data_IF_393520223319
#
_entry.id   IF_393520223319
#
_cell.length_a   1.000
_cell.length_b   1.000
_cell.length_c   1.000
_cell.angle_alpha   90.00
_cell.angle_beta   90.00
_cell.angle_gamma   90.00
#
_symmetry.space_group_name_H-M   'P 1'
#
loop_
_entity.id
_entity.type
_entity.pdbx_description
1 polymer ?
#
# COMPACT_ATOMS: atom_id res chain seq x y z
N UNK A 1 33.10 0.66 30.08
CA UNK A 1 31.96 0.75 29.85
C UNK A 1 31.87 1.95 28.40
N UNK A 2 32.77 2.51 28.34
CA UNK A 2 33.17 3.46 27.11
C UNK A 2 33.05 3.14 25.70
N UNK A 3 33.84 1.89 25.62
CA UNK A 3 34.10 1.26 24.18
C UNK A 3 32.95 0.64 23.69
N UNK A 4 31.73 0.10 24.34
CA UNK A 4 30.73 0.01 23.70
C UNK A 4 29.63 0.82 23.37
N UNK A 5 29.51 1.62 24.28
CA UNK A 5 28.90 2.98 23.81
C UNK A 5 29.76 3.89 22.70
N UNK A 6 30.91 3.80 22.89
CA UNK A 6 31.61 4.57 21.44
C UNK A 6 31.07 3.66 20.28
N UNK A 7 31.16 2.74 20.34
CA UNK A 7 30.75 1.48 19.09
C UNK A 7 29.14 1.70 18.47
N UNK A 8 28.19 1.57 19.45
CA UNK A 8 27.01 1.63 19.44
C UNK A 8 26.62 3.43 19.20
N UNK A 9 27.11 4.16 19.07
CA UNK A 9 26.80 5.42 18.86
C UNK A 9 27.83 5.41 17.21
N UNK A 10 28.97 5.21 16.61
CA UNK A 10 29.32 5.03 15.28
C UNK A 10 28.53 4.48 14.89
N UNK A 11 28.44 3.26 14.92
CA UNK A 11 27.20 2.58 14.03
C UNK A 11 25.45 3.20 14.03
N UNK A 12 25.41 3.79 15.18
CA UNK A 12 23.72 4.61 15.14
C UNK A 12 24.34 5.49 14.10
N UNK A 13 24.54 6.15 14.02
CA UNK A 13 25.34 7.49 13.69
C UNK A 13 25.56 7.57 12.03
N UNK A 14 26.30 6.32 11.70
CA UNK A 14 26.29 5.55 10.21
C UNK A 14 24.95 5.25 9.56
N UNK A 15 24.30 5.11 10.42
CA UNK A 15 22.72 4.01 10.34
C UNK A 15 21.81 5.52 9.48
N UNK A 16 22.15 6.92 10.02
CA UNK A 16 21.24 7.42 9.59
C UNK A 16 20.87 8.41 8.04
N UNK A 17 22.20 8.26 7.15
CA UNK A 17 22.26 7.99 5.93
C UNK A 17 21.24 7.13 5.29
N UNK A 18 21.61 5.73 5.38
CA UNK A 18 20.71 4.44 4.62
C UNK A 18 19.03 4.95 5.40
N UNK A 19 19.15 5.29 6.45
CA UNK A 19 17.43 5.19 7.36
C UNK A 19 16.52 6.61 6.35
N UNK A 20 17.47 7.29 6.13
CA UNK A 20 16.98 8.72 4.94
C UNK A 20 16.70 8.69 3.53
N UNK A 21 17.74 7.74 2.89
CA UNK A 21 17.46 7.23 2.03
C UNK A 21 16.38 6.22 2.11
N UNK A 22 16.05 5.20 2.60
CA UNK A 22 15.28 4.33 2.37
C UNK A 22 13.67 5.22 2.81
N UNK A 23 14.08 6.16 3.22
CA UNK A 23 12.41 6.94 3.76
C UNK A 23 11.97 7.86 2.38
N UNK A 24 13.04 8.31 1.78
CA UNK A 24 13.08 9.16 0.45
C UNK A 24 12.54 8.02 -0.44
N UNK A 25 12.47 6.52 -0.83
CA UNK A 25 12.12 5.95 -1.25
C UNK A 25 11.37 5.36 -1.39
N UNK A 26 10.44 5.28 0.17
CA UNK A 26 9.11 5.00 0.51
C UNK A 26 8.22 6.03 0.53
N UNK A 27 8.60 7.08 0.61
CA UNK A 27 7.91 8.21 0.34
C UNK A 27 7.48 8.54 -1.35
N UNK A 28 8.35 8.37 -2.24
CA UNK A 28 8.03 8.53 -3.61
C UNK A 28 7.63 7.15 -3.74
N UNK A 29 7.69 5.78 -3.39
CA UNK A 29 6.79 4.79 -3.61
C UNK A 29 5.16 5.13 -2.96
N UNK A 30 5.21 6.26 -2.17
CA UNK A 30 3.75 6.22 -1.51
C UNK A 30 3.36 7.52 -2.62
N UNK A 31 3.86 8.36 -2.94
CA UNK A 31 3.55 9.23 -4.27
C UNK A 31 3.27 8.63 -5.08
N UNK A 32 3.85 7.80 -5.82
CA UNK A 32 3.43 6.62 -7.16
C UNK A 32 2.27 6.06 -6.60
N UNK A 33 2.11 5.43 -5.32
CA UNK A 33 0.91 4.40 -4.91
C UNK A 33 -0.25 5.40 -5.19
N UNK A 34 -0.53 6.33 -4.63
CA UNK A 34 -1.50 7.39 -4.66
C UNK A 34 -1.94 7.49 -6.32
N UNK A 35 -1.39 8.20 -6.88
CA UNK A 35 -1.37 8.53 -8.59
C UNK A 35 -2.57 6.96 -9.03
N UNK A 36 -1.48 5.98 -8.87
CA UNK A 36 -2.12 4.32 -9.05
C UNK A 36 -3.44 4.23 -8.65
N UNK A 37 -3.60 4.60 -7.57
CA UNK A 37 -5.38 4.03 -6.64
C UNK A 37 -6.08 5.03 -6.92
N UNK A 38 -5.91 6.43 -7.44
CA UNK A 38 -6.97 7.78 -7.94
C UNK A 38 -7.07 7.40 -9.37
N UNK A 39 -6.17 6.59 -10.36
CA UNK A 39 -6.67 5.98 -11.63
C UNK A 39 -7.40 4.72 -11.60
N UNK A 40 -7.53 3.96 -10.57
CA UNK A 40 -7.95 2.44 -10.16
C UNK A 40 -9.65 2.94 -9.75
N UNK A 41 -9.49 3.83 -8.65
CA UNK A 41 -10.17 4.23 -8.03
C UNK A 41 -11.72 4.78 -8.90
N UNK A 42 -11.17 6.06 -9.71
CA UNK A 42 -12.17 6.49 -10.94
C UNK A 42 -12.34 5.63 -11.72
N UNK A 43 -12.07 4.30 -12.22
CA UNK A 43 -12.16 3.52 -12.84
C UNK A 43 -13.32 2.75 -12.66
N UNK A 44 -13.05 2.13 -11.39
CA UNK A 44 -13.99 1.39 -10.14
C UNK A 44 -15.44 2.34 -10.10
N UNK A 45 -15.19 2.93 -10.00
CA UNK A 45 -16.32 4.09 -9.95
C UNK A 45 -17.31 4.40 -10.90
N UNK A 46 -17.10 4.37 -12.32
CA UNK A 46 -17.61 4.57 -13.28
C UNK A 46 -17.93 3.34 -13.62
N UNK A 47 -17.54 1.95 -13.35
CA UNK A 47 -17.95 0.82 -13.97
C UNK A 47 -18.71 0.24 -12.72
N UNK A 48 -18.55 0.90 -11.44
CA UNK A 48 -19.61 -0.07 -10.29
C UNK A 48 -21.12 0.95 -10.42
N UNK A 49 -21.21 2.26 -11.12
CA UNK A 49 -22.43 2.76 -11.33
C UNK A 49 -22.79 2.46 -12.86
N UNK A 50 -22.32 2.12 -13.34
CA UNK A 50 -22.75 1.08 -14.56
C UNK A 50 -23.31 -0.24 -14.36
N UNK A 51 -22.54 -1.41 -13.49
CA UNK A 51 -22.98 -2.40 -12.93
C UNK A 51 -24.19 -2.62 -11.82
N UNK A 52 -24.01 -1.20 -11.07
CA UNK A 52 -25.40 -1.43 -9.95
C UNK A 52 -26.60 -1.37 -11.02
N UNK A 53 -26.63 -0.16 -11.74
CA UNK A 53 -27.83 0.07 -12.60
C UNK A 53 -28.35 -1.12 -13.69
N UNK A 54 -27.43 -2.15 -13.81
CA UNK A 54 -27.58 -3.13 -15.24
C UNK A 54 -27.86 -4.70 -13.79
N UNK A 55 -27.07 -4.85 -12.73
CA UNK A 55 -27.33 -5.79 -11.46
C UNK A 55 -28.82 -5.92 -10.98
N UNK A 56 -29.77 -5.02 -10.62
CA UNK A 56 -30.85 -5.02 -10.55
C UNK A 56 -31.65 -5.69 -11.69
N UNK A 57 -31.29 -6.00 -12.85
CA UNK A 57 -32.06 -6.34 -13.89
C UNK A 57 -31.54 -8.04 -14.45
N UNK A 58 -30.27 -7.80 -13.75
CA UNK A 58 -29.99 -9.53 -13.98
C UNK A 58 -30.76 -10.92 -13.93
N UNK A 59 -31.08 -11.64 -15.11
CA UNK A 59 -31.35 -12.68 -15.14
C UNK A 59 -30.64 -13.24 -15.94
N UNK A 60 -30.32 -14.57 -15.66
CA UNK A 60 -29.52 -15.56 -16.10
C UNK A 60 -28.87 -15.71 -17.95
N UNK A 61 -30.19 -15.01 -18.63
CA UNK A 61 -29.53 -14.77 -19.72
C UNK A 61 -29.41 -13.62 -20.63
N UNK A 62 -29.21 -12.89 -19.89
CA UNK A 62 -28.45 -11.48 -20.04
C UNK A 62 -26.84 -11.26 -19.87
N UNK A 63 -26.28 -12.55 -19.74
CA UNK A 63 -24.34 -12.90 -19.22
C UNK A 63 -23.96 -12.58 -20.43
N UNK A 64 -24.59 -12.89 -21.93
CA UNK A 64 -23.42 -12.19 -23.25
C UNK A 64 -22.83 -11.33 -23.12
N UNK A 65 -24.40 -10.21 -22.87
CA UNK A 65 -24.32 -8.65 -23.25
C UNK A 65 -23.66 -7.64 -22.31
N UNK A 66 -23.34 -8.59 -21.22
CA UNK A 66 -22.21 -7.92 -20.33
C UNK A 66 -20.89 -8.12 -20.71
N UNK A 67 -20.78 -9.20 -21.29
CA UNK A 67 -19.08 -9.48 -21.58
C UNK A 67 -18.85 -8.12 -23.57
N UNK A 68 -20.03 -8.20 -23.62
CA UNK A 68 -19.93 -6.57 -24.49
C UNK A 68 -19.78 -4.98 -24.09
N UNK A 69 -19.94 -4.99 -23.07
CA UNK A 69 -19.78 -3.82 -22.17
C UNK A 69 -18.88 -3.20 -20.95
N UNK A 70 -18.12 -4.41 -20.58
CA UNK A 70 -17.50 -4.46 -19.92
C UNK A 70 -15.63 -3.76 -20.54
N UNK A 71 -15.52 -2.40 -19.91
CA UNK A 71 -14.24 -2.01 -20.64
C UNK A 71 -12.92 -3.04 -21.19
N UNK A 72 -12.94 -3.33 -22.18
CA UNK A 72 -11.52 -4.13 -22.99
C UNK A 72 -10.58 -3.52 -22.16
N UNK A 73 -10.11 -2.14 -21.74
CA UNK A 73 -8.91 -1.87 -21.11
C UNK A 73 -8.60 -1.35 -20.00
N UNK A 74 -9.38 -2.06 -18.63
CA UNK A 74 -9.29 -1.62 -17.59
C UNK A 74 -8.14 -2.42 -16.75
N UNK A 75 -7.61 -1.15 -16.65
CA UNK A 75 -6.37 -1.64 -15.37
C UNK A 75 -6.29 -2.19 -14.26
N UNK A 76 -7.78 -2.33 -13.34
CA UNK A 76 -8.42 -3.07 -12.20
C UNK A 76 -8.23 -4.91 -12.72
N UNK A 77 -7.17 -5.03 -11.50
CA UNK A 77 -7.31 -6.87 -11.57
C UNK A 77 -8.68 -7.68 -11.40
N UNK A 78 -9.90 -6.67 -10.89
CA UNK A 78 -10.80 -7.27 -10.88
C UNK A 78 -11.68 -7.83 -12.30
N UNK A 79 -11.71 -6.59 -12.77
CA UNK A 79 -12.55 -6.44 -13.75
C UNK A 79 -11.78 -7.59 -14.84
N UNK A 80 -10.36 -7.85 -15.01
CA UNK A 80 -9.69 -8.78 -15.70
C UNK A 80 -10.11 -9.75 -15.31
N UNK A 81 -9.97 -10.36 -14.30
CA UNK A 81 -10.25 -12.28 -13.19
C UNK A 81 -12.26 -11.95 -13.89
N UNK A 82 -12.66 -11.53 -13.81
CA UNK A 82 -14.22 -11.78 -13.79
C UNK A 82 -14.22 -11.82 -15.25
N UNK A 83 -13.67 -11.01 -16.51
CA UNK A 83 -13.78 -11.97 -18.02
C UNK A 83 -13.20 -13.10 -17.82
N UNK A 84 -12.28 -13.82 -17.16
CA UNK A 84 -11.77 -14.88 -17.40
C UNK A 84 -12.57 -16.08 -16.68
N UNK A 85 -12.93 -15.83 -15.61
CA UNK A 85 -13.78 -16.33 -15.00
C UNK A 85 -15.50 -16.60 -15.74
N UNK A 86 -16.22 -15.56 -16.25
CA UNK A 86 -17.04 -15.77 -17.45
C UNK A 86 -16.83 -16.32 -18.67
N UNK A 87 -15.28 -16.64 -19.47
CA UNK A 87 -15.56 -17.33 -20.67
C UNK A 87 -15.16 -18.95 -20.44
N UNK A 88 -14.33 -19.04 -18.95
CA UNK A 88 -14.19 -20.21 -18.01
C UNK A 88 -15.51 -21.40 -17.51
N UNK A 89 -16.36 -20.64 -17.76
CA UNK A 89 -18.15 -20.88 -17.10
C UNK A 89 -18.26 -22.65 -16.95
N UNK A 90 -17.90 -23.24 -17.93
CA UNK A 90 -18.27 -24.73 -18.81
C UNK A 90 -17.10 -25.26 -18.05
N UNK A 91 -16.20 -24.85 -16.75
CA UNK A 91 -15.39 -25.82 -16.38
C UNK A 91 -14.83 -25.46 -15.32
N UNK A 92 -15.64 -26.05 -13.80
CA UNK A 92 -15.41 -25.74 -12.79
C UNK A 92 -13.85 -25.91 -11.98
N UNK A 93 -13.33 -26.81 -12.46
CA UNK A 93 -11.64 -27.30 -11.98
C UNK A 93 -11.05 -25.80 -12.57
N UNK A 94 -11.13 -25.18 -13.43
CA UNK A 94 -10.29 -24.09 -14.50
C UNK A 94 -10.60 -22.73 -13.40
N UNK A 95 -12.15 -22.57 -13.09
CA UNK A 95 -12.54 -21.46 -12.25
C UNK A 95 -11.95 -21.20 -10.70
N UNK A 96 -12.18 -22.48 -10.48
CA UNK A 96 -11.57 -22.76 -8.83
C UNK A 96 -9.58 -22.75 -9.16
N UNK A 97 -8.78 -22.95 -9.96
CA UNK A 97 -7.88 -22.09 -9.92
C UNK A 97 -7.51 -20.91 -10.67
N UNK A 98 -8.81 -20.48 -11.25
CA UNK A 98 -8.25 -19.08 -11.52
C UNK A 98 -9.02 -17.96 -10.03
N UNK A 99 -9.86 -18.20 -9.41
CA UNK A 99 -9.73 -17.66 -7.87
C UNK A 99 -8.76 -17.66 -7.13
N UNK A 100 -7.97 -19.32 -6.92
CA UNK A 100 -6.95 -19.21 -6.70
C UNK A 100 -5.61 -18.40 -6.38
N UNK A 101 -5.33 -18.08 -8.30
CA UNK A 101 -4.70 -17.09 -9.24
C UNK A 101 -4.83 -15.80 -8.66
N UNK A 102 -6.17 -15.34 -8.55
CA UNK A 102 -6.41 -13.87 -8.00
C UNK A 102 -6.12 -13.45 -6.72
N UNK A 103 -6.22 -14.72 -5.90
CA UNK A 103 -5.92 -14.50 -4.33
C UNK A 103 -4.24 -14.20 -4.06
N UNK A 104 -3.65 -15.20 -4.78
CA UNK A 104 -2.11 -14.83 -5.21
C UNK A 104 -2.04 -13.29 -5.39
N UNK A 105 -2.39 -13.07 -6.40
CA UNK A 105 -1.80 -12.05 -7.30
C UNK A 105 -2.72 -10.48 -6.91
N UNK A 106 -3.82 -10.42 -5.84
CA UNK A 106 -4.60 -9.54 -5.18
C UNK A 106 -3.75 -9.28 -3.50
N UNK A 107 -2.82 -10.24 -3.54
CA UNK A 107 -2.22 -10.08 -2.28
C UNK A 107 -0.68 -9.60 -2.30
N UNK A 108 -0.13 -9.87 -3.77
CA UNK A 108 0.65 -9.16 -4.55
C UNK A 108 0.68 -7.66 -4.47
N UNK A 109 -0.52 -7.52 -5.17
CA UNK A 109 -1.15 -5.90 -5.45
C UNK A 109 -1.11 -4.98 -3.99
N UNK A 110 -1.79 -5.51 -2.47
CA UNK A 110 -1.63 -5.49 -1.43
C UNK A 110 0.09 -5.69 -0.75
N UNK A 111 0.72 -5.96 -1.17
CA UNK A 111 2.14 -6.80 0.06
C UNK A 111 2.51 -4.81 -0.17
N UNK A 112 2.57 -3.77 -1.26
CA UNK A 112 3.69 -2.62 -1.60
C UNK A 112 2.77 -1.87 -0.26
N UNK A 113 1.54 -1.72 -0.10
CA UNK A 113 0.69 -1.15 0.80
C UNK A 113 1.16 -1.83 2.32
N UNK A 114 0.80 -2.90 2.00
CA UNK A 114 1.20 -3.05 3.78
C UNK A 114 2.49 -3.18 4.44
N UNK A 115 3.80 -3.05 3.10
CA UNK A 115 5.03 -2.89 3.62
C UNK A 115 5.60 -1.55 3.90
N UNK A 116 4.33 -0.44 3.41
CA UNK A 116 4.32 1.48 3.44
C UNK A 116 4.10 1.15 4.91
N UNK A 117 2.63 0.85 4.89
CA UNK A 117 2.19 0.78 6.57
C UNK A 117 2.92 0.30 7.64
N UNK A 118 3.88 -1.02 7.73
CA UNK A 118 4.54 -1.12 8.32
C UNK A 118 6.05 -0.36 8.82
N UNK A 119 6.45 -0.14 7.44
CA UNK A 119 7.77 0.33 7.48
C UNK A 119 8.10 2.21 7.52
N UNK A 120 7.08 2.67 7.53
CA UNK A 120 6.61 3.72 7.47
C UNK A 120 7.11 4.54 9.07
N UNK A 121 6.22 3.88 9.81
CA UNK A 121 6.25 4.29 11.15
C UNK A 121 8.06 4.08 11.92
N UNK A 122 8.82 2.55 11.53
CA UNK A 122 9.52 2.22 12.06
C UNK A 122 10.85 3.03 11.63
N UNK A 123 10.67 3.28 10.43
CA UNK A 123 11.73 4.24 10.04
C UNK A 123 12.23 6.08 10.00
N UNK A 124 10.56 6.11 10.29
CA UNK A 124 10.61 7.58 11.06
C UNK A 124 10.98 7.61 12.41
N UNK A 125 10.71 6.57 13.25
CA UNK A 125 11.30 6.31 14.53
C UNK A 125 12.71 6.46 14.47
N UNK A 126 13.21 5.74 13.22
CA UNK A 126 14.93 5.38 13.60
C UNK A 126 15.21 6.98 13.00
N UNK A 127 14.80 7.81 12.47
CA UNK A 127 14.91 8.90 11.88
C UNK A 127 14.90 9.70 12.74
N UNK A 128 14.24 9.52 13.95
CA UNK A 128 14.17 10.92 15.32
C UNK A 128 15.31 10.33 16.24
N UNK A 129 15.06 8.88 16.62
CA UNK A 129 16.69 8.39 17.48
C UNK A 129 17.78 8.58 17.67
N UNK A 130 17.83 8.21 16.03
CA UNK A 130 19.61 8.61 15.87
C UNK A 130 19.73 10.11 15.87
N UNK A 131 19.19 11.10 15.15
CA UNK A 131 19.71 12.68 15.19
C UNK A 131 19.74 13.44 17.05
N UNK A 132 18.75 12.69 17.66
CA UNK A 132 18.61 12.92 19.49
C UNK A 132 19.97 13.09 19.60
N UNK A 133 20.69 11.74 19.41
CA UNK A 133 22.55 11.86 20.30
C UNK A 133 22.98 13.17 20.05
N UNK A 134 23.19 13.22 18.65
CA UNK A 134 24.15 14.54 18.26
C UNK A 134 23.62 15.63 19.02
N UNK A 135 22.09 15.53 18.67
CA UNK A 135 21.37 17.40 19.20
C UNK A 135 21.48 16.93 20.89
N UNK A 136 22.07 16.34 21.66
CA UNK A 136 22.12 16.38 23.15
C UNK A 136 23.47 16.24 23.22
N UNK A 137 24.13 15.66 22.78
CA UNK A 137 25.88 16.80 22.49
C UNK A 137 26.10 18.18 22.08
N UNK A 138 25.19 18.62 21.08
CA UNK A 138 25.40 20.19 20.91
C UNK A 138 24.91 21.16 21.97
N UNK A 139 23.59 20.65 22.71
CA UNK A 139 23.02 21.17 23.72
C UNK A 139 24.15 20.86 25.06
N UNK A 140 24.85 20.23 25.57
CA UNK A 140 25.97 20.28 26.39
C UNK A 140 27.12 20.55 26.33
N UNK A 141 27.37 21.17 24.96
CA UNK A 141 28.55 22.16 24.45
C UNK A 141 28.00 23.48 24.49
N UNK A 142 27.03 23.34 24.40
CA UNK A 142 26.06 25.06 24.23
C UNK A 142 26.18 25.51 22.38
N UNK A 143 26.43 24.28 21.79
CA UNK A 143 26.36 24.32 20.46
C UNK A 143 24.79 24.36 19.62
N UNK A 144 23.79 24.94 20.34
CA UNK A 144 22.32 25.80 19.94
C UNK A 144 21.85 25.27 18.49
N UNK A 145 22.82 26.18 17.75
CA UNK A 145 22.28 26.03 16.29
C UNK A 145 22.69 23.88 15.72
N UNK A 146 23.89 23.64 16.10
CA UNK A 146 23.78 21.95 15.81
C UNK A 146 22.84 21.31 16.27
N UNK A 147 22.11 21.57 17.86
CA UNK A 147 21.02 21.14 18.46
C UNK A 147 19.84 21.37 17.53
N UNK A 148 19.50 22.16 17.32
CA UNK A 148 18.35 22.95 16.42
C UNK A 148 18.70 22.10 14.74
N UNK A 149 19.54 21.73 14.05
CA UNK A 149 19.10 21.16 12.93
C UNK A 149 19.30 19.60 13.24
N UNK A 150 20.03 18.67 14.09
CA UNK A 150 19.40 17.78 14.49
C UNK A 150 18.19 17.39 14.93
N UNK A 151 17.71 18.27 15.38
CA UNK A 151 15.89 18.67 16.02
C UNK A 151 15.50 18.50 14.57
N UNK A 152 15.51 19.24 13.76
CA UNK A 152 14.96 19.64 12.74
C UNK A 152 14.88 18.23 11.43
N UNK A 153 16.10 17.32 11.46
CA UNK A 153 15.81 16.31 10.47
C UNK A 153 14.88 15.46 10.93
N UNK A 154 15.12 15.52 12.62
CA UNK A 154 14.20 14.24 13.29
C UNK A 154 12.73 14.76 13.05
N UNK A 155 12.58 15.67 13.13
CA UNK A 155 10.69 16.18 12.92
C UNK A 155 10.57 15.87 11.26
N UNK A 156 11.30 15.96 10.16
CA UNK A 156 10.73 16.02 9.07
C UNK A 156 10.91 14.15 8.88
N UNK A 157 12.07 13.30 8.89
CA UNK A 157 12.15 12.03 9.25
C UNK A 157 10.44 11.47 9.61
N UNK A 158 10.00 11.96 10.53
CA UNK A 158 8.78 11.09 11.15
C UNK A 158 7.62 11.74 10.97
N UNK A 159 7.37 13.03 9.80
CA UNK A 159 6.43 13.19 9.52
C UNK A 159 6.47 12.49 7.85
N UNK A 160 7.61 12.46 7.02
CA UNK A 160 7.39 12.11 6.20
C UNK A 160 7.36 10.16 6.28
N UNK A 161 7.87 9.87 6.78
CA UNK A 161 7.76 7.98 7.33
C UNK A 161 5.76 8.18 7.89
N UNK A 162 5.99 8.82 9.08
CA UNK A 162 3.54 8.73 8.78
C UNK A 162 2.90 8.93 8.12
N UNK A 163 3.51 9.84 7.33
CA UNK A 163 2.74 10.88 5.85
C UNK A 163 2.51 9.36 4.85
N UNK A 164 4.09 8.61 4.50
CA UNK A 164 4.22 7.36 3.70
C UNK A 164 3.54 6.15 4.33
N UNK A 165 3.44 6.18 5.74
CA UNK A 165 2.11 5.19 6.50
C UNK A 165 1.11 5.15 6.30
N UNK A 166 0.03 6.48 6.51
CA UNK A 166 -1.37 6.55 6.39
C UNK A 166 -1.46 6.84 4.99
N UNK A 167 -0.99 7.54 3.44
CA UNK A 167 -1.42 6.93 2.17
C UNK A 167 -1.43 5.06 2.05
N UNK A 168 0.01 4.17 2.98
CA UNK A 168 -0.14 2.65 2.16
C UNK A 168 -1.61 2.36 3.47
N UNK A 169 -1.76 2.57 4.43
CA UNK A 169 -2.98 2.04 5.00
C UNK A 169 -4.30 2.43 4.45
N UNK A 170 -4.59 3.69 4.39
CA UNK A 170 -5.61 4.34 3.27
C UNK A 170 -5.71 3.26 1.93
N UNK A 171 -4.95 3.11 1.27
CA UNK A 171 -4.92 2.24 0.20
C UNK A 171 -4.95 1.34 0.31
N UNK A 172 -4.52 0.27 1.33
CA UNK A 172 -4.52 -1.03 2.12
C UNK A 172 -6.01 -1.54 1.94
N UNK A 173 -6.59 -0.57 2.91
CA UNK A 173 -7.88 -0.58 3.88
C UNK A 173 -9.04 -0.78 2.47
N UNK A 174 -8.74 -0.02 1.42
CA UNK A 174 -9.58 0.29 0.39
C UNK A 174 -9.99 -0.90 -0.65
N UNK A 175 -8.69 -1.11 -0.77
CA UNK A 175 -8.30 -2.39 -2.25
C UNK A 175 -8.43 -3.55 -1.32
N UNK A 176 -8.53 -3.90 -0.18
CA UNK A 176 -8.99 -4.82 0.93
C UNK A 176 -10.44 -5.02 0.59
N UNK A 177 -10.75 -4.16 0.64
CA UNK A 177 -12.91 -4.15 0.30
C UNK A 177 -13.18 -4.79 -0.72
N UNK A 178 -12.17 -4.26 -1.66
CA UNK A 178 -12.82 -4.33 -3.21
C UNK A 178 -12.72 -5.59 -3.33
N UNK A 179 -11.55 -6.78 -3.22
CA UNK A 179 -11.14 -7.83 -3.57
C UNK A 179 -11.74 -8.58 -2.18
N UNK A 180 -12.43 -8.57 -1.01
CA UNK A 180 -13.03 -8.95 -0.24
C UNK A 180 -14.96 -9.19 -0.98
N UNK A 181 -15.21 -8.27 -1.51
CA UNK A 181 -16.73 -8.42 -2.17
C UNK A 181 -16.34 -9.24 -3.24
N UNK A 182 -15.33 -9.31 -4.14
CA UNK A 182 -15.29 -10.58 -5.24
C UNK A 182 -15.14 -11.91 -4.16
N UNK A 183 -14.79 -12.18 -2.91
CA UNK A 183 -14.87 -13.12 -2.34
C UNK A 183 -15.96 -13.67 -1.72
N UNK A 184 -16.63 -12.87 -1.45
CA UNK A 184 -17.86 -12.93 -0.62
C UNK A 184 -18.94 -13.39 -1.87
N UNK A 185 -18.93 -14.23 -2.95
CA UNK A 185 -19.79 -14.95 -3.37
C UNK A 185 -20.60 -16.07 -2.24
N UNK A 186 -21.68 -15.87 -2.05
CA UNK A 186 -22.66 -16.57 -1.25
C UNK A 186 -21.99 -18.04 -1.28
N UNK A 187 -21.27 -18.88 -0.65
CA UNK A 187 -20.81 -20.28 -0.46
C UNK A 187 -22.60 -21.02 -0.45
N UNK A 188 -22.34 -21.78 -1.19
CA UNK A 188 -23.94 -23.24 -1.75
C UNK A 188 -23.79 -23.49 -0.28
N UNK A 189 -23.96 -23.25 0.92
CA UNK A 189 -23.75 -23.76 2.48
C UNK A 189 -24.57 -22.71 3.62
N UNK A 190 -25.56 -22.87 3.01
CA UNK A 190 -26.70 -22.73 4.19
C UNK A 190 -27.97 -22.87 3.62
#
# INVERSE_FOLDING_TARGET
>A
MNLISDILFWISNGLLVPVVVLLIILFIRSLLLIGSFFGQYLAIRRTDALLRQQLDTLTIDTLPELEGKLPVKSNSLVIAYIRRVLESKDRPAHVQRLLADFEITADKDLAISKTLTKMGPMLGLMGTLIPMGPALVGLSTGDIASMAYNMQVAFATTVVGLFSSAIGFITQQVKQRWYCLLYTSPSPRD
#
